data_IF_200401915214
#
_entry.id   IF_200401915214
#
_cell.length_a   1.000
_cell.length_b   1.000
_cell.length_c   1.000
_cell.angle_alpha   90.00
_cell.angle_beta   90.00
_cell.angle_gamma   90.00
#
_symmetry.space_group_name_H-M   'P 1'
#
loop_
_entity.id
_entity.type
_entity.pdbx_description
1 polymer ?
#
# COMPACT_ATOMS: atom_id res chain seq x y z
N UNK A 1 10.99 5.66 5.55
CA UNK A 1 11.34 3.88 5.70
C UNK A 1 10.48 3.51 4.78
N UNK A 2 10.98 2.93 3.97
CA UNK A 2 11.31 2.25 3.05
C UNK A 2 10.95 0.63 3.06
N UNK A 3 9.41 0.67 2.68
CA UNK A 3 8.89 -0.59 2.68
C UNK A 3 9.33 -1.84 1.57
N UNK A 4 10.22 -2.81 2.18
CA UNK A 4 11.00 -3.51 0.71
C UNK A 4 9.98 -4.18 -0.42
N UNK A 5 9.09 -4.94 -0.25
CA UNK A 5 8.08 -5.33 -1.34
C UNK A 5 7.57 -4.04 -2.02
N UNK A 6 7.64 -3.20 -2.04
CA UNK A 6 6.87 -1.84 -3.45
C UNK A 6 7.68 -1.76 -4.19
N UNK A 7 9.19 -1.81 -4.01
CA UNK A 7 10.08 -2.02 -4.94
C UNK A 7 9.87 -2.89 -6.73
N UNK A 8 9.09 -3.79 -5.93
CA UNK A 8 8.82 -4.90 -7.12
C UNK A 8 7.69 -4.25 -8.40
N UNK A 9 6.76 -3.93 -7.34
CA UNK A 9 5.21 -3.28 -8.43
C UNK A 9 5.44 -2.05 -8.74
N UNK A 10 6.76 -1.10 -8.42
CA UNK A 10 6.93 0.55 -8.59
C UNK A 10 6.09 1.77 -7.74
N UNK A 11 4.90 0.63 -6.60
CA UNK A 11 4.35 1.66 -5.55
C UNK A 11 5.66 2.13 -4.82
N UNK A 12 5.15 3.53 -4.51
CA UNK A 12 5.44 4.75 -3.80
C UNK A 12 4.78 5.53 -3.24
N UNK A 13 4.99 5.77 -2.35
CA UNK A 13 4.39 7.02 -1.04
C UNK A 13 4.83 8.20 -1.67
N UNK A 14 3.75 8.75 -2.23
CA UNK A 14 3.53 10.38 -2.84
C UNK A 14 3.03 10.86 -1.29
N UNK A 15 2.13 10.91 -0.15
CA UNK A 15 1.82 11.93 0.23
C UNK A 15 1.78 10.82 2.06
N UNK A 16 1.83 11.41 2.82
CA UNK A 16 1.15 10.79 3.99
C UNK A 16 1.05 12.17 5.15
N UNK A 17 -0.49 11.75 5.73
CA UNK A 17 -1.05 12.89 6.13
C UNK A 17 0.02 12.74 7.87
N UNK A 18 0.01 13.97 8.72
CA UNK A 18 0.07 14.24 9.92
C UNK A 18 -0.14 13.48 11.30
N UNK A 19 -1.54 13.26 10.76
CA UNK A 19 -2.45 12.78 11.51
C UNK A 19 -2.94 11.45 11.43
N UNK A 20 -1.91 10.71 10.32
CA UNK A 20 -2.36 9.43 9.68
C UNK A 20 -3.85 8.68 9.74
N UNK A 21 -4.38 10.03 8.84
CA UNK A 21 -6.08 9.88 8.28
C UNK A 21 -5.61 9.18 7.42
N UNK A 22 -4.30 9.41 6.10
CA UNK A 22 -4.54 9.57 4.71
C UNK A 22 -3.32 9.27 4.36
N UNK A 23 -3.45 8.15 3.38
CA UNK A 23 -1.96 7.89 2.82
C UNK A 23 -2.60 7.90 1.43
N UNK A 24 -1.32 8.80 0.54
CA UNK A 24 -1.69 8.48 -0.86
C UNK A 24 -0.29 7.98 -1.62
N UNK A 25 -0.78 6.95 -2.80
CA UNK A 25 0.24 6.41 -2.73
C UNK A 25 0.11 6.25 -4.75
N UNK A 26 1.28 6.13 -4.94
CA UNK A 26 1.45 6.00 -7.06
C UNK A 26 2.00 4.93 -7.30
N UNK A 27 1.35 4.54 -8.83
CA UNK A 27 2.12 3.44 -9.29
C UNK A 27 2.21 3.70 -10.36
N UNK A 28 3.65 4.36 -11.02
CA UNK A 28 3.67 4.48 -12.54
C UNK A 28 3.65 2.99 -13.81
N UNK A 29 2.91 3.23 -14.23
CA UNK A 29 2.97 1.95 -15.71
C UNK A 29 4.22 1.86 -16.13
N UNK A 30 4.54 0.50 -15.92
CA UNK A 30 5.96 0.27 -16.64
C UNK A 30 5.55 -1.24 -17.06
N UNK A 31 6.58 -1.38 -18.18
CA UNK A 31 6.47 -2.97 -18.49
C UNK A 31 6.60 -4.16 -17.63
N UNK A 32 7.12 -4.16 -16.40
CA UNK A 32 6.50 -4.99 -15.89
C UNK A 32 5.85 -5.38 -14.61
N UNK A 33 5.04 -4.18 -14.33
CA UNK A 33 3.69 -4.03 -13.80
C UNK A 33 2.26 -3.85 -14.36
N UNK A 34 3.05 -4.40 -16.20
CA UNK A 34 1.48 -4.63 -16.86
C UNK A 34 1.04 -5.95 -17.08
N UNK A 35 0.08 -6.37 -17.39
CA UNK A 35 -0.63 -7.26 -17.87
C UNK A 35 -0.56 -7.63 -19.31
N UNK A 36 -0.94 -8.80 -19.40
CA UNK A 36 -0.88 -9.14 -21.08
C UNK A 36 -1.83 -7.90 -22.14
N UNK A 37 -2.91 -7.32 -21.59
CA UNK A 37 -3.27 -6.29 -22.42
C UNK A 37 -3.02 -4.93 -22.63
N UNK A 38 -1.78 -4.83 -21.75
CA UNK A 38 -0.80 -3.69 -21.65
C UNK A 38 -1.25 -2.64 -20.38
N UNK A 39 -2.05 -2.54 -19.57
CA UNK A 39 -2.38 -2.06 -18.41
C UNK A 39 -1.90 -2.45 -17.47
N UNK A 40 -2.26 -1.41 -16.39
CA UNK A 40 -1.29 -2.21 -14.82
C UNK A 40 -2.46 -3.60 -14.34
N UNK A 41 -1.19 -4.21 -14.39
CA UNK A 41 -1.87 -5.12 -13.57
C UNK A 41 -2.50 -5.51 -11.93
N UNK A 42 -3.63 -5.90 -12.37
CA UNK A 42 -4.61 -6.12 -10.93
C UNK A 42 -4.46 -6.38 -9.82
N UNK A 43 -3.34 -7.27 -9.65
CA UNK A 43 -2.34 -7.71 -8.32
C UNK A 43 -1.80 -6.78 -7.50
N UNK A 44 -0.61 -6.08 -8.78
CA UNK A 44 -0.18 -5.01 -8.50
C UNK A 44 -0.95 -3.63 -7.95
N UNK A 45 -2.31 -2.94 -8.90
CA UNK A 45 -3.20 -2.51 -8.15
C UNK A 45 -3.92 -2.82 -6.78
N UNK A 46 -3.76 -3.85 -6.62
CA UNK A 46 -4.57 -4.41 -5.43
C UNK A 46 -3.54 -4.55 -4.31
N UNK A 47 -2.37 -4.65 -4.45
CA UNK A 47 -1.30 -4.59 -3.72
C UNK A 47 -1.17 -2.93 -3.01
N UNK A 48 -1.31 -1.76 -3.80
CA UNK A 48 -1.52 -0.51 -3.49
C UNK A 48 -2.41 -0.30 -2.47
N UNK A 49 -3.13 -0.82 -2.45
CA UNK A 49 -4.59 -0.79 -0.86
C UNK A 49 -4.16 -1.51 0.35
N UNK A 50 -3.52 -2.43 0.18
CA UNK A 50 -3.91 -3.33 1.11
C UNK A 50 -2.91 -3.20 2.51
N UNK A 51 -2.05 -2.85 2.22
CA UNK A 51 -0.68 -2.21 3.61
C UNK A 51 -1.57 -1.31 4.17
N UNK A 52 -1.67 0.11 3.19
CA UNK A 52 -1.94 1.08 4.23
C UNK A 52 -2.61 1.27 4.83
N UNK A 53 -3.78 0.39 4.90
CA UNK A 53 -5.37 0.58 6.01
C UNK A 53 -4.19 -0.06 7.43
N UNK A 54 -3.69 -1.32 7.50
CA UNK A 54 -2.93 -1.26 8.77
C UNK A 54 -1.87 -0.27 9.02
N UNK A 55 -1.17 0.02 8.34
CA UNK A 55 -0.20 1.19 8.79
C UNK A 55 -0.92 2.66 9.34
N UNK A 56 -1.87 3.20 8.70
CA UNK A 56 -2.50 3.66 9.21
C UNK A 56 -3.20 3.65 10.57
N UNK A 57 -3.76 3.09 11.29
CA UNK A 57 -4.66 1.99 11.76
C UNK A 57 -3.00 1.89 13.22
N UNK A 58 -2.36 1.23 13.16
CA UNK A 58 -1.06 1.58 13.87
C UNK A 58 -0.48 2.44 14.24
N UNK A 59 -0.59 3.56 13.40
CA UNK A 59 0.28 4.71 13.47
C UNK A 59 -0.76 5.58 14.30
N UNK A 60 -1.90 5.89 13.83
CA UNK A 60 -3.64 6.69 15.13
C UNK A 60 -3.40 5.85 16.40
N UNK A 61 -3.43 4.50 16.59
CA UNK A 61 -3.80 3.83 17.84
C UNK A 61 -2.59 4.07 19.06
N UNK A 62 -1.33 3.82 18.01
CA UNK A 62 -0.29 3.98 18.78
C UNK A 62 0.43 2.70 19.38
N UNK A 63 1.49 2.40 19.93
CA UNK A 63 2.18 1.40 20.13
C UNK A 63 1.59 0.77 21.01
N UNK A 64 0.82 1.06 21.91
CA UNK A 64 -0.33 0.09 23.13
C UNK A 64 -0.89 -0.80 22.34
N UNK A 65 -1.41 -0.51 20.64
CA UNK A 65 -2.53 -1.30 20.27
C UNK A 65 -1.58 -2.34 19.16
N UNK A 66 -2.31 -3.88 19.30
CA UNK A 66 -2.14 -4.65 18.19
C UNK A 66 -2.64 -4.36 16.92
N UNK A 67 -2.55 -4.35 15.64
CA UNK A 67 -3.24 -3.91 14.95
C UNK A 67 -3.05 -5.35 14.29
N UNK A 68 -4.23 -6.33 14.30
CA UNK A 68 -4.17 -7.65 12.89
C UNK A 68 -5.24 -7.48 12.42
N UNK A 69 -4.42 -8.25 10.43
CA UNK A 69 -5.57 -8.54 9.77
C UNK A 69 -6.44 -9.81 10.21
N UNK A 70 -7.50 -9.80 10.33
CA UNK A 70 -8.75 -10.78 10.22
C UNK A 70 -9.44 -11.22 9.41
N UNK A 71 -9.02 -12.05 8.70
CA UNK A 71 -9.88 -12.78 7.94
C UNK A 71 -11.33 -12.53 7.52
N UNK A 72 -12.34 -12.18 7.36
CA UNK A 72 -13.88 -11.84 7.64
C UNK A 72 -14.64 -12.93 6.64
N UNK A 73 -14.92 -13.46 7.59
CA UNK A 73 -16.22 -14.86 7.39
C UNK A 73 -17.48 -14.33 6.82
#
# INVERSE_FOLDING_TARGET
MLYSPYLGAGVRLKEMSKNYDRIVVEMKQRFWNTNYVGVHFGGSLYAMCDPFYMFLLMKRLGPSYIVWDQAGS
#
